data_IF_607900853925
#
_entry.id   IF_607900853925
#
_cell.length_a   1.000
_cell.length_b   1.000
_cell.length_c   1.000
_cell.angle_alpha   90.00
_cell.angle_beta   90.00
_cell.angle_gamma   90.00
#
_symmetry.space_group_name_H-M   'P 1'
#
loop_
_entity.id
_entity.type
_entity.pdbx_description
1 polymer ?
#
# COMPACT_ATOMS: atom_id res chain seq x y z
N UNK A 1 -62.01 36.90 -11.38
CA UNK A 1 -61.58 36.05 -12.29
C UNK A 1 -60.18 35.86 -12.22
N UNK A 2 -59.38 37.69 -12.14
CA UNK A 2 -58.12 37.64 -12.38
C UNK A 2 -57.16 36.66 -11.47
N UNK A 3 -57.76 37.16 -10.20
CA UNK A 3 -56.67 36.68 -8.63
C UNK A 3 -56.43 34.70 -8.98
N UNK A 4 -57.80 34.28 -9.67
CA UNK A 4 -57.21 32.74 -9.93
C UNK A 4 -56.07 32.34 -10.53
N UNK A 5 -55.72 33.54 -11.89
CA UNK A 5 -55.06 33.02 -12.96
C UNK A 5 -53.49 33.27 -12.66
N UNK A 6 -53.42 34.48 -11.76
CA UNK A 6 -52.35 35.10 -10.59
C UNK A 6 -51.79 33.39 -9.63
N UNK A 7 -52.58 33.38 -9.31
CA UNK A 7 -52.09 31.95 -8.14
C UNK A 7 -51.85 30.57 -9.48
N UNK A 8 -52.02 30.32 -9.95
CA UNK A 8 -51.83 29.29 -10.77
C UNK A 8 -50.30 29.48 -11.57
N UNK A 9 -49.87 30.62 -12.10
CA UNK A 9 -49.13 31.13 -13.05
C UNK A 9 -47.76 31.15 -11.43
N UNK A 10 -48.25 31.57 -10.36
CA UNK A 10 -47.19 31.14 -9.16
C UNK A 10 -46.36 30.05 -8.62
N UNK A 11 -47.85 28.68 -8.99
CA UNK A 11 -48.04 27.55 -8.61
C UNK A 11 -46.76 26.75 -9.63
N UNK A 12 -46.95 26.97 -11.02
CA UNK A 12 -46.54 26.11 -11.79
C UNK A 12 -44.61 27.47 -11.58
N UNK A 13 -44.42 28.19 -11.83
CA UNK A 13 -43.27 29.24 -11.48
C UNK A 13 -42.63 28.21 -10.08
N UNK A 14 -43.02 27.63 -9.17
CA UNK A 14 -42.43 27.60 -7.88
C UNK A 14 -42.05 25.66 -8.31
N UNK A 15 -43.57 24.97 -9.11
CA UNK A 15 -43.24 23.69 -9.32
C UNK A 15 -42.16 23.62 -10.43
N UNK A 16 -41.78 24.78 -11.32
CA UNK A 16 -40.63 24.56 -12.58
C UNK A 16 -39.24 24.59 -11.35
N UNK A 17 -39.14 25.86 -10.58
CA UNK A 17 -38.21 25.84 -9.61
C UNK A 17 -37.64 24.49 -8.48
N UNK A 18 -38.73 24.02 -8.16
CA UNK A 18 -39.00 22.85 -7.59
C UNK A 18 -38.40 21.95 -8.73
N UNK A 19 -38.27 21.77 -9.79
CA UNK A 19 -37.94 20.66 -10.57
C UNK A 19 -36.63 20.76 -11.19
N UNK A 20 -36.18 22.14 -11.11
CA UNK A 20 -34.53 22.68 -11.54
C UNK A 20 -33.66 22.78 -10.60
N UNK A 21 -34.15 22.38 -9.36
CA UNK A 21 -33.08 22.03 -8.30
C UNK A 21 -33.04 20.82 -8.07
N UNK A 22 -33.92 19.49 -8.64
CA UNK A 22 -34.00 18.60 -8.02
C UNK A 22 -32.66 17.99 -9.50
N UNK A 23 -31.26 17.29 -8.83
CA UNK A 23 -30.73 16.39 -9.60
C UNK A 23 -29.48 17.12 -9.93
N UNK A 24 -28.75 18.00 -9.02
CA UNK A 24 -27.61 18.20 -8.95
C UNK A 24 -26.90 16.91 -8.49
N UNK A 25 -27.48 15.38 -8.48
CA UNK A 25 -26.26 14.49 -8.25
C UNK A 25 -25.07 14.49 -8.79
N UNK A 26 -24.04 14.85 -7.70
CA UNK A 26 -22.83 15.18 -8.05
C UNK A 26 -22.27 13.84 -8.60
N UNK A 27 -21.61 13.43 -9.39
CA UNK A 27 -21.18 12.45 -10.36
C UNK A 27 -20.03 11.76 -9.50
N UNK A 28 -19.83 10.45 -8.97
CA UNK A 28 -19.23 10.04 -8.09
C UNK A 28 -17.93 9.58 -9.02
N UNK A 29 -17.00 9.94 -8.62
CA UNK A 29 -15.54 9.58 -9.16
C UNK A 29 -15.21 8.34 -8.55
N UNK A 30 -14.59 7.67 -9.56
CA UNK A 30 -14.56 5.93 -9.35
C UNK A 30 -13.06 5.51 -9.31
N UNK A 31 -12.46 5.85 -7.90
CA UNK A 31 -11.36 5.38 -7.44
C UNK A 31 -11.15 3.93 -7.19
N UNK A 32 -9.78 3.16 -7.99
CA UNK A 32 -9.27 2.07 -7.90
C UNK A 32 -8.01 2.14 -6.70
N UNK A 33 -8.16 1.49 -5.29
CA UNK A 33 -6.70 1.07 -4.53
C UNK A 33 -6.43 -0.26 -4.63
N UNK A 34 -5.64 -0.42 -5.03
CA UNK A 34 -4.48 -1.32 -5.35
C UNK A 34 -3.78 -2.07 -4.14
N UNK A 35 -4.00 -2.67 -3.39
CA UNK A 35 -3.14 -3.00 -2.14
C UNK A 35 -2.19 -4.14 -2.55
N UNK A 36 -0.86 -4.64 -2.10
CA UNK A 36 -0.05 -5.24 -2.12
C UNK A 36 -0.14 -6.98 -1.79
N UNK A 37 -0.91 -6.91 -0.60
CA UNK A 37 -0.84 -8.13 0.24
C UNK A 37 -2.52 -8.31 0.47
N UNK A 38 -2.49 -9.99 0.82
CA UNK A 38 -3.94 -9.89 1.11
C UNK A 38 -4.93 -9.06 1.55
N UNK A 39 -6.35 -9.75 1.35
CA UNK A 39 -7.29 -8.87 1.51
C UNK A 39 -7.50 -8.04 3.25
N UNK A 40 -7.33 -9.75 4.14
CA UNK A 40 -6.99 -9.75 5.53
C UNK A 40 -6.02 -9.26 5.97
N UNK A 41 -5.07 -8.85 5.52
CA UNK A 41 -3.36 -8.41 5.57
C UNK A 41 -3.81 -6.95 7.18
N UNK A 42 -3.32 -7.30 8.02
CA UNK A 42 -3.61 -6.46 9.40
C UNK A 42 -3.30 -5.15 9.10
N UNK A 43 -4.04 -4.04 9.07
CA UNK A 43 -4.04 -2.91 8.98
C UNK A 43 -5.19 -2.01 7.52
N UNK A 44 -5.06 -3.16 6.44
CA UNK A 44 -6.15 -2.60 5.34
C UNK A 44 -7.66 -2.05 5.70
N UNK A 45 -8.05 -2.90 6.22
CA UNK A 45 -9.67 -2.65 7.41
C UNK A 45 -9.59 -1.01 7.68
N UNK A 46 -8.61 -1.07 8.58
CA UNK A 46 -8.78 0.63 8.95
C UNK A 46 -8.19 1.18 7.54
N UNK A 47 -7.14 1.44 6.98
CA UNK A 47 -6.18 1.98 5.91
C UNK A 47 -8.10 2.14 4.80
N UNK A 48 -8.52 1.37 4.48
CA UNK A 48 -9.86 1.62 3.29
C UNK A 48 -10.82 2.48 4.19
N UNK A 49 -10.88 2.38 5.79
CA UNK A 49 -12.39 2.84 5.98
C UNK A 49 -11.67 4.59 6.29
N UNK A 50 -10.33 4.94 6.58
CA UNK A 50 -9.38 6.40 6.68
C UNK A 50 -9.79 6.80 5.32
N UNK A 51 -9.32 6.26 4.18
CA UNK A 51 -9.71 6.47 2.97
C UNK A 51 -11.02 7.15 2.04
N UNK A 52 -12.27 6.34 3.06
CA UNK A 52 -13.49 6.38 2.59
C UNK A 52 -14.17 7.86 3.91
N UNK A 53 -13.33 7.59 5.01
CA UNK A 53 -13.82 9.12 5.59
C UNK A 53 -13.45 10.05 5.25
N UNK A 54 -11.90 10.26 4.71
CA UNK A 54 -11.30 11.45 3.87
C UNK A 54 -12.17 11.93 2.87
N UNK A 55 -12.37 11.06 1.92
CA UNK A 55 -13.26 11.32 0.67
C UNK A 55 -14.51 12.03 1.12
N UNK A 56 -14.80 11.58 2.32
CA UNK A 56 -16.39 12.21 3.04
C UNK A 56 -16.34 13.35 3.70
N UNK A 57 -15.44 13.54 4.48
CA UNK A 57 -15.04 14.60 4.82
C UNK A 57 -14.65 15.95 4.36
N UNK A 58 -13.88 15.62 2.90
CA UNK A 58 -13.73 16.44 1.66
C UNK A 58 -15.22 16.76 1.07
N UNK A 59 -16.45 16.45 1.07
CA UNK A 59 -17.35 16.46 -0.03
C UNK A 59 -17.19 15.71 -1.07
N UNK A 60 -16.37 14.91 -1.36
CA UNK A 60 -16.58 14.18 -2.63
C UNK A 60 -16.86 12.67 -2.63
N UNK A 61 -18.03 12.86 -3.72
CA UNK A 61 -18.47 11.27 -3.07
C UNK A 61 -17.90 10.48 -4.53
N UNK A 62 -17.46 9.68 -3.83
CA UNK A 62 -16.15 8.27 -4.50
C UNK A 62 -17.26 6.67 -4.45
N UNK A 63 -16.62 6.40 -5.87
CA UNK A 63 -17.13 4.79 -5.88
C UNK A 63 -15.79 4.24 -5.80
N UNK A 64 -15.11 3.36 -4.30
CA UNK A 64 -14.23 2.90 -4.13
C UNK A 64 -14.21 1.38 -5.11
N UNK A 65 -13.41 0.83 -5.84
CA UNK A 65 -13.18 -0.42 -5.90
C UNK A 65 -11.75 -0.81 -4.93
N UNK A 66 -11.30 -2.28 -4.48
CA UNK A 66 -10.21 -2.41 -3.70
C UNK A 66 -9.78 -3.95 -5.03
N UNK A 67 -8.96 -3.72 -4.92
CA UNK A 67 -7.96 -4.79 -5.74
C UNK A 67 -7.10 -5.12 -4.85
N UNK A 68 -6.60 -6.67 -4.34
CA UNK A 68 -5.40 -7.28 -3.62
C UNK A 68 -4.39 -7.60 -4.65
N UNK A 69 -3.39 -8.00 -4.61
CA UNK A 69 -1.98 -8.16 -5.23
C UNK A 69 -2.41 -9.76 -4.73
N UNK A 70 -2.07 -9.99 -3.31
CA UNK A 70 -1.50 -10.79 -2.81
C UNK A 70 0.42 -11.67 -3.16
N UNK A 71 0.78 -10.38 -2.77
CA UNK A 71 2.61 -10.71 -3.21
C UNK A 71 2.86 -11.60 -2.59
N UNK A 72 2.72 -11.74 -1.30
CA UNK A 72 3.33 -13.29 -0.54
C UNK A 72 3.03 -14.40 -1.27
N UNK A 73 2.38 -14.80 -2.09
CA UNK A 73 2.05 -16.22 -2.82
C UNK A 73 2.33 -15.94 -4.16
N UNK A 74 2.68 -14.82 -4.68
CA UNK A 74 3.04 -15.17 -6.08
C UNK A 74 4.42 -14.47 -6.24
N UNK A 75 4.77 -14.94 -7.71
CA UNK A 75 5.87 -14.24 -8.17
C UNK A 75 5.88 -12.79 -9.20
N UNK A 76 6.45 -11.87 -9.38
CA UNK A 76 6.32 -10.91 -10.17
C UNK A 76 6.08 -10.72 -10.96
N UNK A 77 5.73 -12.19 -12.38
CA UNK A 77 5.18 -12.20 -13.65
C UNK A 77 3.75 -12.17 -13.04
N UNK A 78 3.49 -13.47 -12.18
CA UNK A 78 2.31 -13.78 -11.88
C UNK A 78 1.60 -12.20 -10.97
N UNK A 79 2.34 -11.48 -10.52
CA UNK A 79 1.50 -10.33 -10.09
C UNK A 79 1.12 -9.43 -11.39
N UNK A 80 2.37 -9.03 -12.39
CA UNK A 80 2.28 -8.45 -13.25
C UNK A 80 0.60 -8.74 -14.31
N UNK A 81 0.86 -10.14 -14.23
CA UNK A 81 -0.55 -10.99 -15.19
C UNK A 81 -1.85 -10.79 -14.24
N UNK A 82 -1.91 -10.96 -13.57
CA UNK A 82 -2.82 -10.43 -12.34
C UNK A 82 -3.80 -9.27 -12.45
N UNK A 83 -3.07 -8.12 -12.34
CA UNK A 83 -3.04 -6.85 -12.46
C UNK A 83 -3.77 -6.54 -14.07
N UNK A 84 -3.19 -6.92 -15.30
CA UNK A 84 -3.06 -6.85 -16.12
C UNK A 84 -4.51 -7.36 -16.52
N UNK A 85 -5.00 -8.12 -15.98
CA UNK A 85 -6.21 -9.17 -15.85
C UNK A 85 -7.54 -8.48 -15.46
N UNK A 86 -6.79 -7.97 -14.32
CA UNK A 86 -7.65 -7.15 -13.92
C UNK A 86 -8.45 -5.98 -14.27
N UNK A 87 -7.36 -5.07 -14.53
CA UNK A 87 -7.22 -3.62 -15.21
C UNK A 87 -8.07 -4.21 -16.83
N UNK A 88 -7.86 -4.89 -17.12
CA UNK A 88 -8.57 -5.30 -18.68
C UNK A 88 -9.91 -5.69 -17.98
N UNK A 89 -10.75 -6.27 -17.12
CA UNK A 89 -11.69 -6.37 -16.87
C UNK A 89 -12.86 -5.50 -16.06
N UNK A 90 -12.36 -4.49 -15.85
CA UNK A 90 -12.64 -3.44 -15.37
C UNK A 90 -12.30 -1.74 -16.18
N UNK A 91 -12.05 -2.18 -17.60
CA UNK A 91 -11.70 -1.29 -19.09
C UNK A 91 -12.83 -0.55 -19.03
N UNK A 92 -14.68 -1.37 -18.86
CA UNK A 92 -15.73 -0.32 -19.19
C UNK A 92 -16.17 0.56 -17.84
N UNK A 93 -15.77 0.44 -16.79
CA UNK A 93 -15.38 1.23 -15.34
C UNK A 93 -15.12 2.54 -15.27
N UNK A 94 -13.88 1.87 -15.80
CA UNK A 94 -13.19 3.12 -16.22
C UNK A 94 -12.55 3.93 -14.50
N UNK A 95 -11.65 3.65 -14.09
CA UNK A 95 -10.95 4.19 -12.85
C UNK A 95 -10.87 5.86 -13.61
N UNK A 96 -11.19 6.84 -12.40
CA UNK A 96 -10.35 8.18 -12.53
C UNK A 96 -9.26 8.54 -11.89
N UNK A 97 -8.93 7.75 -10.94
CA UNK A 97 -7.62 7.87 -10.04
C UNK A 97 -7.52 6.26 -9.51
N UNK A 98 -6.05 6.33 -9.64
CA UNK A 98 -5.36 4.92 -8.97
C UNK A 98 -4.95 5.30 -8.12
N UNK A 99 -5.01 4.68 -6.59
CA UNK A 99 -4.26 4.68 -5.43
C UNK A 99 -3.73 2.92 -5.38
N UNK A 100 -2.38 3.48 -5.32
CA UNK A 100 -1.76 2.15 -4.76
C UNK A 100 -0.78 2.24 -3.59
N UNK A 101 -0.88 1.31 -2.93
CA UNK A 101 -0.34 0.86 -1.34
C UNK A 101 1.14 0.05 -1.62
N UNK A 102 1.61 0.53 -0.90
CA UNK A 102 3.54 -0.36 -0.84
C UNK A 102 3.98 -0.75 -2.38
N UNK A 103 5.46 -1.21 -2.18
CA UNK A 103 6.59 -1.22 -3.06
C UNK A 103 5.81 -2.30 -4.54
N UNK A 104 5.24 -3.68 -4.10
CA UNK A 104 5.09 -4.66 -5.01
C UNK A 104 3.45 -3.85 -5.58
N UNK A 105 2.62 -3.61 -5.37
CA UNK A 105 2.07 -3.07 -6.14
C UNK A 105 2.21 -2.12 -6.72
N UNK A 106 3.04 -1.63 -6.29
CA UNK A 106 3.23 -0.39 -7.30
C UNK A 106 4.49 -0.69 -8.20
N UNK A 107 5.36 -1.18 -8.13
CA UNK A 107 5.92 -1.74 -9.07
C UNK A 107 5.28 -2.80 -10.30
N UNK A 108 4.50 -4.26 -9.58
CA UNK A 108 3.89 -4.86 -10.79
C UNK A 108 2.81 -4.13 -11.59
N UNK A 109 2.28 -2.86 -10.60
CA UNK A 109 1.27 -2.11 -11.67
C UNK A 109 2.16 -1.19 -12.66
N UNK A 110 3.67 -0.66 -12.30
CA UNK A 110 3.69 0.10 -13.35
C UNK A 110 4.29 -0.79 -14.66
N UNK A 111 5.17 -1.71 -14.29
CA UNK A 111 5.56 -2.98 -15.21
C UNK A 111 4.76 -3.55 -16.30
N UNK A 112 3.23 -3.56 -15.54
CA UNK A 112 2.11 -4.27 -16.90
C UNK A 112 2.04 -2.73 -17.89
N UNK A 113 2.44 -2.44 -18.13
CA UNK A 113 2.33 -0.94 -19.34
C UNK A 113 1.13 -1.32 -19.91
N UNK A 114 0.66 -1.26 -18.87
CA UNK A 114 -1.08 -1.24 -19.06
C UNK A 114 -1.74 0.28 -20.00
N UNK A 115 -2.25 0.15 -21.07
CA UNK A 115 -2.74 1.20 -22.16
C UNK A 115 -3.58 2.09 -20.69
N UNK A 116 -4.31 1.83 -20.24
CA UNK A 116 -5.26 2.83 -19.15
C UNK A 116 -4.37 3.35 -18.60
N UNK A 117 -2.99 2.77 -17.62
CA UNK A 117 -2.37 3.83 -16.88
C UNK A 117 -1.97 5.01 -17.47
N UNK A 118 -2.06 5.75 -18.68
CA UNK A 118 -1.38 6.42 -19.44
C UNK A 118 -2.24 7.52 -19.36
N UNK A 119 -3.74 7.60 -19.06
CA UNK A 119 -4.31 9.03 -18.57
C UNK A 119 -5.09 8.71 -17.42
N UNK A 120 -4.52 8.23 -16.14
CA UNK A 120 -5.04 8.43 -14.69
C UNK A 120 -4.09 8.31 -14.12
N UNK A 121 -4.41 9.38 -13.61
CA UNK A 121 -3.86 9.48 -12.14
C UNK A 121 -3.33 8.53 -11.53
N UNK A 122 -2.30 8.35 -11.09
CA UNK A 122 -1.68 7.56 -10.14
C UNK A 122 -0.70 7.98 -8.80
N UNK A 123 -1.70 7.40 -7.41
CA UNK A 123 -0.87 7.96 -6.29
C UNK A 123 -0.37 6.89 -5.70
N UNK A 124 0.67 6.60 -5.50
CA UNK A 124 1.75 5.76 -4.40
C UNK A 124 1.71 6.11 -3.05
N UNK A 125 1.60 5.09 -1.85
CA UNK A 125 1.94 5.23 -0.64
C UNK A 125 2.39 4.29 -0.27
N UNK A 126 3.21 4.54 1.04
CA UNK A 126 3.72 2.87 1.50
C UNK A 126 5.06 2.44 0.80
N UNK A 127 5.60 3.36 -0.10
CA UNK A 127 6.72 2.76 -0.92
C UNK A 127 7.77 3.46 0.18
N UNK A 128 8.57 2.26 0.19
CA UNK A 128 9.87 2.17 1.06
C UNK A 128 11.10 2.32 0.27
N UNK A 129 10.91 2.13 -1.10
CA UNK A 129 12.19 1.81 -2.08
C UNK A 129 11.90 1.96 -3.26
N UNK A 130 11.38 3.52 -3.52
CA UNK A 130 11.10 4.17 -5.01
C UNK A 130 11.68 3.25 -6.39
N UNK A 131 11.29 2.60 -7.40
CA UNK A 131 12.08 2.68 -7.93
C UNK A 131 11.67 4.23 -9.69
N UNK A 132 12.63 4.51 -8.84
CA UNK A 132 12.73 6.05 -9.89
C UNK A 132 12.69 5.65 -11.60
N UNK A 133 13.51 4.95 -11.36
CA UNK A 133 13.75 4.90 -13.08
C UNK A 133 12.28 4.44 -14.24
N UNK A 134 11.42 3.59 -13.11
CA UNK A 134 10.23 3.01 -13.52
C UNK A 134 9.23 4.29 -13.31
N UNK A 135 9.13 4.77 -12.10
CA UNK A 135 8.14 5.94 -11.84
C UNK A 135 8.66 6.65 -12.66
N UNK A 136 9.78 7.11 -13.74
CA UNK A 136 10.54 8.10 -14.32
C UNK A 136 9.58 8.08 -15.86
N UNK A 137 9.37 6.75 -15.84
CA UNK A 137 8.52 6.50 -17.39
C UNK A 137 6.95 7.07 -17.68
N UNK A 138 6.58 7.45 -16.36
CA UNK A 138 5.34 8.23 -16.36
C UNK A 138 5.36 9.67 -15.89
N UNK A 139 4.66 10.35 -16.76
CA UNK A 139 4.27 11.32 -16.38
C UNK A 139 3.11 12.06 -15.16
N UNK A 140 2.23 11.29 -15.02
CA UNK A 140 1.00 11.00 -14.56
C UNK A 140 1.03 10.26 -13.11
N UNK A 141 2.34 10.08 -12.51
CA UNK A 141 2.90 9.09 -11.23
C UNK A 141 3.18 9.69 -10.38
N UNK A 142 2.61 10.03 -9.35
CA UNK A 142 3.23 10.75 -7.71
C UNK A 142 3.04 9.86 -6.58
N UNK A 143 3.44 10.31 -5.88
CA UNK A 143 2.99 9.60 -4.20
C UNK A 143 4.11 10.19 -3.13
N UNK A 144 3.90 9.71 -1.75
CA UNK A 144 4.43 9.42 -0.96
C UNK A 144 5.68 8.27 -0.29
N UNK A 145 6.79 7.99 -0.12
CA UNK A 145 7.43 7.38 0.08
C UNK A 145 8.30 7.32 1.58
N UNK A 146 8.36 6.36 2.09
CA UNK A 146 8.74 6.55 3.37
C UNK A 146 10.27 5.82 3.65
N UNK A 147 10.75 6.47 4.31
CA UNK A 147 12.75 6.08 4.02
C UNK A 147 12.58 5.38 5.75
N UNK A 148 12.90 3.90 5.44
CA UNK A 148 13.16 3.37 6.99
C UNK A 148 15.09 3.33 7.45
N UNK A 149 14.67 4.20 8.75
CA UNK A 149 15.72 3.94 9.18
C UNK A 149 15.82 2.79 10.16
N UNK A 150 16.64 1.95 9.67
CA UNK A 150 16.94 0.66 10.16
C UNK A 150 18.65 1.55 11.48
N UNK A 151 19.24 2.03 11.34
CA UNK A 151 20.40 2.65 12.03
C UNK A 151 19.81 2.85 13.57
N UNK A 152 18.98 3.99 13.62
CA UNK A 152 17.61 4.61 14.40
C UNK A 152 17.46 3.02 15.47
N UNK A 153 16.37 2.04 14.31
CA UNK A 153 15.88 1.65 14.87
C UNK A 153 16.49 0.24 15.50
N UNK A 154 17.84 -0.18 15.05
CA UNK A 154 18.63 -0.92 15.60
C UNK A 154 19.61 -0.37 16.84
N UNK A 155 19.90 0.55 16.61
CA UNK A 155 20.79 1.56 18.20
C UNK A 155 19.42 1.65 19.57
N UNK A 156 18.56 1.45 18.85
CA UNK A 156 17.20 1.46 20.14
C UNK A 156 17.07 -0.09 20.68
N UNK A 157 17.60 -0.97 19.74
CA UNK A 157 17.33 -2.00 20.50
C UNK A 157 18.20 -2.78 21.06
N UNK A 158 19.41 -2.07 20.61
CA UNK A 158 20.80 -2.20 20.92
C UNK A 158 21.14 -1.43 22.59
N UNK A 159 20.22 -0.45 22.61
CA UNK A 159 20.40 0.53 24.03
C UNK A 159 19.49 -0.21 25.19
N UNK A 160 18.12 -1.05 24.67
CA UNK A 160 16.71 -1.63 25.26
C UNK A 160 17.78 -2.74 25.70
N UNK A 161 18.41 -3.74 24.88
CA UNK A 161 18.66 -5.19 25.67
C UNK A 161 20.14 -5.42 25.73
N UNK A 162 20.97 -4.39 25.37
CA UNK A 162 22.63 -4.82 25.61
C UNK A 162 22.85 -5.66 23.86
N UNK A 163 22.27 -5.74 23.45
CA UNK A 163 22.69 -6.82 22.48
C UNK A 163 23.31 -6.16 21.05
N UNK A 164 24.54 -6.64 20.12
CA UNK A 164 24.75 -6.18 19.09
C UNK A 164 24.88 -6.78 18.08
N UNK A 165 24.43 -8.18 18.52
CA UNK A 165 24.26 -9.10 17.34
C UNK A 165 22.67 -9.45 16.56
N UNK A 166 22.83 -8.98 15.27
CA UNK A 166 21.47 -8.88 14.85
C UNK A 166 21.91 -9.72 13.28
N UNK A 167 20.16 -10.90 13.50
CA UNK A 167 20.56 -11.31 12.22
C UNK A 167 19.04 -10.48 11.40
N UNK A 168 19.16 -10.98 10.36
CA UNK A 168 17.99 -10.13 9.54
C UNK A 168 18.05 -11.46 8.43
N UNK A 169 16.44 -11.48 8.39
CA UNK A 169 15.85 -12.78 7.66
C UNK A 169 15.38 -12.40 6.24
N UNK A 170 16.04 -12.87 5.31
CA UNK A 170 15.61 -11.44 3.99
C UNK A 170 15.28 -12.45 3.13
N UNK A 171 14.58 -12.83 2.12
CA UNK A 171 14.34 -13.53 0.85
C UNK A 171 15.46 -12.89 -0.75
N UNK A 172 15.31 -13.26 -1.71
CA UNK A 172 16.11 -12.92 -3.03
C UNK A 172 15.27 -12.20 -3.54
N UNK A 173 14.48 -11.43 -3.58
CA UNK A 173 13.27 -10.66 -4.05
C UNK A 173 13.50 -9.48 -4.05
N UNK A 174 13.76 -8.01 -5.52
CA UNK A 174 14.47 -6.97 -5.53
C UNK A 174 14.24 -6.12 -3.99
N UNK A 175 13.27 -6.64 -3.68
CA UNK A 175 13.00 -5.41 -2.49
C UNK A 175 13.81 -5.32 -1.65
N UNK A 176 13.79 -7.12 -1.08
CA UNK A 176 14.82 -7.34 -0.14
C UNK A 176 16.50 -7.47 -0.01
N UNK A 177 16.92 -7.19 -1.60
CA UNK A 177 18.64 -7.09 -2.18
C UNK A 177 18.47 -5.06 -1.99
N UNK A 178 17.66 -4.66 -1.70
CA UNK A 178 17.23 -3.01 -1.34
C UNK A 178 17.51 -3.22 -0.14
N UNK A 179 16.98 -3.56 0.85
CA UNK A 179 16.82 -3.89 2.35
C UNK A 179 18.24 -4.22 2.82
N UNK A 180 18.84 -5.25 2.32
CA UNK A 180 20.39 -5.73 2.83
C UNK A 180 21.13 -4.19 2.49
N UNK A 181 21.64 -3.81 1.42
CA UNK A 181 21.92 -2.47 0.94
C UNK A 181 21.75 -1.73 1.85
N UNK A 182 20.56 -1.65 2.01
CA UNK A 182 20.31 -0.08 2.94
C UNK A 182 20.76 -0.69 4.59
N UNK A 183 20.23 -1.86 5.16
CA UNK A 183 20.99 -2.04 6.53
C UNK A 183 22.51 -1.77 6.73
N UNK A 184 23.43 -2.53 5.09
CA UNK A 184 25.19 -2.07 5.30
C UNK A 184 25.77 -0.86 5.37
N UNK A 185 24.70 -0.41 4.66
CA UNK A 185 25.29 1.05 4.78
C UNK A 185 24.89 2.04 5.62
N UNK A 186 23.74 1.79 6.49
CA UNK A 186 23.55 2.51 7.27
C UNK A 186 23.91 1.77 9.03
N UNK A 187 24.45 1.08 8.92
CA UNK A 187 25.68 0.32 10.03
C UNK A 187 26.66 0.23 9.77
N UNK A 188 27.53 0.85 8.42
CA UNK A 188 28.96 1.09 8.27
C UNK A 188 29.91 1.85 9.33
N UNK A 189 29.29 2.39 10.29
CA UNK A 189 29.66 3.58 11.60
C UNK A 189 29.12 2.92 12.40
N UNK A 190 29.02 2.41 12.94
CA UNK A 190 28.28 1.66 14.62
C UNK A 190 28.76 0.42 14.73
N UNK A 191 28.59 0.35 15.77
CA UNK A 191 29.12 -1.06 16.86
C UNK A 191 28.19 -2.26 16.52
N UNK A 192 27.46 -2.10 16.08
CA UNK A 192 25.89 -3.01 15.57
C UNK A 192 26.38 -4.15 14.80
N UNK A 193 26.99 -5.34 14.78
CA UNK A 193 27.12 -6.62 13.73
C UNK A 193 26.04 -6.95 13.00
N UNK A 194 25.65 -6.67 12.03
CA UNK A 194 24.20 -7.09 11.25
C UNK A 194 25.07 -8.23 10.23
N UNK A 195 24.47 -9.75 10.68
CA UNK A 195 24.06 -10.89 9.53
C UNK A 195 23.37 -10.78 8.80
N UNK A 196 23.07 -10.56 7.33
CA UNK A 196 22.45 -10.62 6.74
C UNK A 196 22.18 -12.19 6.16
N UNK A 197 21.23 -12.92 6.70
CA UNK A 197 20.90 -14.73 6.25
C UNK A 197 19.75 -14.73 5.53
N UNK A 198 20.26 -15.48 4.53
CA UNK A 198 19.03 -15.30 3.33
C UNK A 198 17.76 -16.57 3.96
N UNK A 199 18.88 -17.44 4.45
CA UNK A 199 17.46 -18.69 4.87
C UNK A 199 17.98 -19.44 6.16
N UNK A 200 17.52 -18.66 7.05
CA UNK A 200 17.59 -19.15 8.36
C UNK A 200 16.30 -20.13 8.22
N UNK A 201 15.90 -20.92 8.62
CA UNK A 201 15.22 -21.54 8.61
C UNK A 201 14.68 -22.09 10.09
N UNK A 202 13.59 -22.35 10.72
CA UNK A 202 12.87 -22.54 11.89
C UNK A 202 13.71 -22.33 13.24
N UNK A 203 14.74 -23.57 12.68
CA UNK A 203 15.51 -24.39 13.72
C UNK A 203 16.99 -23.20 14.18
N UNK A 204 17.15 -22.56 13.07
CA UNK A 204 18.51 -22.12 12.90
C UNK A 204 18.05 -20.21 13.76
N UNK A 205 16.51 -19.96 13.30
CA UNK A 205 16.35 -18.65 13.90
C UNK A 205 16.31 -19.19 15.69
N UNK A 206 15.87 -20.11 16.01
CA UNK A 206 16.13 -20.58 17.49
C UNK A 206 16.94 -20.20 17.64
N UNK A 207 18.55 -21.48 17.35
CA UNK A 207 19.32 -21.36 18.14
C UNK A 207 20.32 -19.60 17.91
N UNK A 208 19.96 -19.05 16.81
CA UNK A 208 20.41 -18.15 16.79
C UNK A 208 19.75 -17.04 17.93
N UNK A 209 18.71 -16.99 18.46
CA UNK A 209 17.77 -16.18 19.65
C UNK A 209 18.25 -17.03 20.50
N UNK A 210 18.62 -18.48 20.91
CA UNK A 210 19.08 -18.83 22.20
C UNK A 210 20.56 -18.58 22.14
N UNK A 211 21.41 -17.97 21.55
CA UNK A 211 22.58 -17.20 21.54
C UNK A 211 22.75 -16.07 21.97
N UNK A 212 20.93 -15.52 22.61
CA UNK A 212 21.07 -14.17 22.67
C UNK A 212 20.93 -13.36 21.33
N UNK A 213 21.32 -13.69 20.02
CA UNK A 213 21.08 -12.39 19.06
C UNK A 213 19.79 -12.28 18.76
N UNK A 214 19.40 -10.65 18.48
CA UNK A 214 18.30 -10.45 17.90
C UNK A 214 18.06 -10.81 16.25
N UNK A 215 16.54 -11.33 16.32
CA UNK A 215 16.39 -11.52 14.52
C UNK A 215 15.30 -10.55 14.14
N UNK A 216 15.68 -10.05 12.76
CA UNK A 216 14.55 -9.18 12.51
C UNK A 216 14.31 -9.77 10.94
N UNK A 217 12.84 -9.87 10.82
CA UNK A 217 12.50 -10.28 9.82
C UNK A 217 11.65 -8.72 9.09
N UNK A 218 12.53 -8.72 7.96
CA UNK A 218 12.59 -7.29 6.83
C UNK A 218 11.78 -7.96 5.87
N UNK A 219 10.65 -7.02 5.55
CA UNK A 219 9.38 -6.82 4.39
C UNK A 219 9.21 -8.31 3.68
N UNK A 220 9.58 -8.73 3.80
CA UNK A 220 9.28 -10.25 2.91
C UNK A 220 9.16 -11.30 3.43
N UNK A 221 7.77 -11.79 3.50
CA UNK A 221 7.48 -12.65 4.58
C UNK A 221 7.44 -14.35 3.28
N UNK A 222 8.01 -14.32 2.55
CA UNK A 222 7.67 -15.43 1.37
C UNK A 222 8.52 -16.53 2.32
N UNK A 223 9.68 -16.69 3.13
CA UNK A 223 10.08 -17.41 3.68
C UNK A 223 9.99 -17.93 5.09
N UNK A 224 9.14 -17.56 5.44
CA UNK A 224 8.47 -17.54 6.66
C UNK A 224 6.97 -17.89 7.06
N UNK A 225 6.50 -19.49 7.06
CA UNK A 225 5.31 -19.77 7.07
C UNK A 225 4.76 -19.15 8.33
N UNK A 226 3.81 -17.75 8.13
CA UNK A 226 3.65 -16.68 8.63
C UNK A 226 2.70 -17.69 10.06
N UNK A 227 2.71 -18.66 10.28
CA UNK A 227 1.85 -19.23 11.15
C UNK A 227 2.30 -19.15 12.26
N UNK A 228 3.59 -19.82 12.23
CA UNK A 228 3.83 -19.89 13.55
C UNK A 228 5.13 -18.34 14.44
N UNK A 229 5.28 -17.35 13.79
CA UNK A 229 6.45 -16.78 14.22
C UNK A 229 5.10 -15.65 14.40
N UNK A 230 3.77 -15.25 14.93
CA UNK A 230 2.74 -14.39 15.59
C UNK A 230 2.22 -14.97 17.01
N UNK A 231 2.94 -16.25 17.02
CA UNK A 231 2.71 -16.44 18.61
C UNK A 231 3.84 -16.49 19.43
N UNK A 232 4.71 -15.51 19.06
CA UNK A 232 6.03 -15.29 19.65
C UNK A 232 6.08 -13.72 19.35
N UNK A 233 5.43 -13.29 18.44
CA UNK A 233 5.62 -12.02 18.54
C UNK A 233 4.72 -10.81 19.12
N UNK A 234 3.92 -11.12 19.85
CA UNK A 234 3.32 -10.05 21.24
C UNK A 234 4.42 -9.40 21.71
N UNK A 235 5.58 -9.17 21.50
CA UNK A 235 6.87 -8.31 21.80
C UNK A 235 7.25 -7.37 21.60
N UNK A 236 7.24 -7.43 19.46
CA UNK A 236 8.12 -6.58 19.45
C UNK A 236 7.81 -5.87 18.06
N UNK A 237 6.11 -5.28 18.10
CA UNK A 237 5.45 -4.31 17.53
C UNK A 237 5.86 -2.85 18.28
N UNK A 238 6.71 -2.40 18.17
CA UNK A 238 7.66 -0.89 18.78
C UNK A 238 7.31 -0.38 17.51
N UNK A 239 6.45 0.15 17.24
CA UNK A 239 5.92 1.51 16.35
C UNK A 239 7.27 2.62 15.71
#
# INVERSE_FOLDING_TARGET
>A
MKSMRSIHSLIRCCMILLLLTSCYSKEERRVLVIHSYEKDYQGYAEFNKLIKKEFAKAHIPVELTFFYLNCEINNEQQEIDKINNFLDSISKWKPEVLLVNDDQATYSLLETHHPLLKGIPIVFSGVNYPNWELIGQYNNVTGFHDKIDFRKNLEMVHKLTGKNHIYTILDFTFLDRKVRNDIDNQLKSTDIISNLDWHLDKNDTRKEAEKGHIIINALSARTVSYTHLRAHETSLHLV
#
